data_IF_874501201576
#
_entry.id   IF_874501201576
#
_cell.length_a   1.000
_cell.length_b   1.000
_cell.length_c   1.000
_cell.angle_alpha   90.00
_cell.angle_beta   90.00
_cell.angle_gamma   90.00
#
_symmetry.space_group_name_H-M   'P 1'
#
loop_
_entity.id
_entity.type
_entity.pdbx_description
1 polymer ?
#
# COMPACT_ATOMS: atom_id res chain seq x y z
N UNK A 1 -90.03 25.14 -23.67
CA UNK A 1 -89.90 24.04 -23.27
C UNK A 1 -88.30 23.84 -22.31
N UNK A 2 -88.88 23.59 -21.37
CA UNK A 2 -87.49 23.43 -19.92
C UNK A 2 -87.33 22.01 -19.90
N UNK A 3 -85.92 21.63 -20.20
CA UNK A 3 -85.37 20.15 -19.66
C UNK A 3 -84.94 20.55 -17.94
N UNK A 4 -84.77 19.82 -17.58
CA UNK A 4 -85.16 19.22 -16.06
C UNK A 4 -83.52 18.69 -15.56
N UNK A 5 -82.78 19.66 -14.54
CA UNK A 5 -82.13 19.93 -13.60
C UNK A 5 -81.91 18.23 -12.70
N UNK A 6 -80.96 17.97 -13.07
CA UNK A 6 -80.56 16.61 -12.17
C UNK A 6 -79.31 17.31 -10.88
N UNK A 7 -79.76 16.95 -9.69
CA UNK A 7 -78.99 17.28 -8.93
C UNK A 7 -78.09 15.85 -8.76
N UNK A 8 -76.87 16.21 -8.97
CA UNK A 8 -75.39 14.75 -8.27
C UNK A 8 -75.52 15.48 -7.24
N UNK A 9 -75.45 15.02 -5.99
CA UNK A 9 -75.43 14.52 -4.66
C UNK A 9 -74.04 14.11 -4.61
N UNK A 10 -72.68 14.68 -4.33
CA UNK A 10 -71.28 14.48 -4.47
C UNK A 10 -71.16 13.63 -3.01
N UNK A 11 -71.26 12.35 -2.59
CA UNK A 11 -70.75 12.17 -1.17
C UNK A 11 -69.20 12.43 -1.48
N UNK A 12 -68.49 13.34 -0.52
CA UNK A 12 -67.27 13.18 -0.25
C UNK A 12 -67.29 12.27 1.02
N UNK A 13 -66.29 11.22 0.20
CA UNK A 13 -65.55 10.04 1.45
C UNK A 13 -64.35 10.50 1.97
N UNK A 14 -64.52 11.33 3.05
CA UNK A 14 -62.89 11.07 4.12
C UNK A 14 -62.17 9.78 3.79
N UNK A 15 -61.45 9.32 3.27
CA UNK A 15 -60.31 8.32 3.38
C UNK A 15 -59.50 9.02 3.92
N UNK A 16 -59.30 9.00 5.58
CA UNK A 16 -58.19 9.21 6.21
C UNK A 16 -57.16 8.00 5.68
N UNK A 17 -56.03 8.36 4.87
CA UNK A 17 -55.04 7.70 4.78
C UNK A 17 -53.80 7.57 6.18
N UNK A 18 -54.06 6.70 6.64
CA UNK A 18 -52.83 6.46 7.48
C UNK A 18 -51.76 6.52 6.85
N UNK A 19 -51.11 7.67 6.18
CA UNK A 19 -49.46 7.43 5.59
C UNK A 19 -48.51 6.92 7.31
N UNK A 20 -48.23 6.14 7.03
CA UNK A 20 -47.30 4.93 8.03
C UNK A 20 -45.84 5.44 7.43
N UNK A 21 -45.48 6.24 8.25
CA UNK A 21 -44.32 6.99 8.13
C UNK A 21 -42.88 5.94 8.06
N UNK A 22 -42.84 5.66 6.80
CA UNK A 22 -41.90 4.36 6.06
C UNK A 22 -40.30 5.39 6.92
N UNK A 23 -40.19 4.83 8.00
CA UNK A 23 -38.69 4.84 8.33
C UNK A 23 -37.44 4.88 7.11
N UNK A 24 -36.95 5.78 6.78
CA UNK A 24 -35.94 5.41 5.51
C UNK A 24 -35.17 4.17 5.97
N UNK A 25 -35.13 3.11 5.05
CA UNK A 25 -33.91 1.92 5.25
C UNK A 25 -33.08 2.62 5.66
N UNK A 26 -32.03 2.41 7.06
CA UNK A 26 -30.77 2.48 7.17
C UNK A 26 -29.64 2.88 5.96
N UNK A 27 -29.70 4.02 5.40
CA UNK A 27 -28.50 4.36 3.95
C UNK A 27 -27.71 3.35 4.52
N UNK A 28 -26.62 2.80 3.80
CA UNK A 28 -25.57 1.55 3.95
C UNK A 28 -24.42 2.95 4.70
N UNK A 29 -24.66 2.26 5.99
CA UNK A 29 -23.41 2.90 6.58
C UNK A 29 -22.43 3.92 5.99
N UNK A 30 -21.62 5.15 5.49
CA UNK A 30 -21.21 5.90 4.98
C UNK A 30 -20.04 4.71 5.66
N UNK A 31 -18.63 4.61 4.96
CA UNK A 31 -17.10 3.94 5.34
C UNK A 31 -16.88 4.84 6.16
N UNK A 32 -16.95 6.19 6.28
CA UNK A 32 -16.36 7.31 6.86
C UNK A 32 -16.64 7.00 8.64
N UNK A 33 -18.54 6.36 8.72
CA UNK A 33 -18.87 6.58 10.08
C UNK A 33 -18.64 4.91 10.71
N UNK A 34 -17.47 4.75 10.56
CA UNK A 34 -17.00 3.96 11.71
C UNK A 34 -17.31 3.68 13.33
N UNK A 35 -18.50 3.18 13.46
CA UNK A 35 -18.25 3.18 15.25
C UNK A 35 -17.01 3.11 15.77
N UNK A 36 -16.26 3.83 16.96
CA UNK A 36 -15.48 3.82 17.63
C UNK A 36 -15.17 2.81 18.36
N UNK A 37 -15.96 1.67 18.81
CA UNK A 37 -15.23 0.12 18.49
C UNK A 37 -14.72 -0.60 17.65
N UNK A 38 -15.25 -0.08 16.52
CA UNK A 38 -14.60 -0.97 15.61
C UNK A 38 -13.62 0.26 15.04
N UNK A 39 -13.03 0.84 14.90
CA UNK A 39 -12.33 1.56 14.96
C UNK A 39 -10.95 0.88 15.95
N UNK A 40 -11.26 0.86 17.54
CA UNK A 40 -10.70 0.03 18.09
C UNK A 40 -9.97 -1.43 17.76
N UNK A 41 -11.04 -2.13 17.75
CA UNK A 41 -10.60 -3.51 16.76
C UNK A 41 -9.73 -3.15 15.96
N UNK A 42 -10.14 -2.73 14.85
CA UNK A 42 -8.84 -3.20 13.57
C UNK A 42 -7.81 -2.33 13.90
N UNK A 43 -7.52 -1.02 15.01
CA UNK A 43 -6.13 -0.74 15.70
C UNK A 43 -5.14 -1.80 16.20
N UNK A 44 -6.22 -2.35 17.07
CA UNK A 44 -5.77 -3.46 17.93
C UNK A 44 -5.45 -4.64 17.52
N UNK A 45 -5.92 -5.16 16.32
CA UNK A 45 -5.82 -6.32 15.13
C UNK A 45 -4.22 -5.54 14.71
N UNK A 46 -4.25 -5.07 14.33
CA UNK A 46 -3.14 -4.52 13.42
C UNK A 46 -1.98 -4.71 14.27
N UNK A 47 -1.91 -4.19 15.82
CA UNK A 47 -1.15 -4.02 16.63
C UNK A 47 -0.58 -5.46 16.90
N UNK A 48 -1.93 -6.46 17.33
CA UNK A 48 -1.95 -8.02 17.23
C UNK A 48 -0.52 -8.19 16.23
N UNK A 49 -1.00 -8.19 15.03
CA UNK A 49 -0.38 -8.42 13.89
C UNK A 49 1.32 -8.18 13.62
N UNK A 50 0.88 -7.04 13.91
CA UNK A 50 2.53 -6.38 14.26
C UNK A 50 3.41 -7.32 15.53
N UNK A 51 3.03 -7.51 16.11
CA UNK A 51 3.44 -8.23 17.34
C UNK A 51 3.23 -9.86 16.65
N UNK A 52 3.07 -10.39 16.02
CA UNK A 52 3.12 -11.90 15.61
C UNK A 52 4.69 -11.64 14.60
N UNK A 53 4.79 -10.10 14.15
CA UNK A 53 5.35 -10.37 13.08
C UNK A 53 7.13 -9.79 13.53
N UNK A 54 7.21 -9.22 14.49
CA UNK A 54 8.09 -9.33 15.50
C UNK A 54 8.89 -10.66 16.23
N UNK A 55 7.58 -11.28 16.64
CA UNK A 55 8.01 -12.57 16.98
C UNK A 55 8.20 -14.21 15.79
N UNK A 56 8.04 -13.25 14.38
CA UNK A 56 8.75 -14.04 13.43
C UNK A 56 7.24 -14.69 13.17
N UNK A 57 6.14 -14.76 14.01
CA UNK A 57 5.17 -15.68 13.50
C UNK A 57 4.30 -15.29 12.16
N UNK A 58 4.71 -14.97 10.93
CA UNK A 58 4.03 -14.73 9.65
C UNK A 58 2.71 -15.33 8.94
N UNK A 59 3.12 -16.38 9.38
CA UNK A 59 1.62 -16.94 9.14
C UNK A 59 0.50 -17.02 10.08
N UNK A 60 0.09 -16.65 11.41
CA UNK A 60 -0.84 -16.11 12.23
C UNK A 60 -0.72 -14.55 11.94
N UNK A 61 0.12 -13.98 11.69
CA UNK A 61 -0.08 -12.30 11.19
C UNK A 61 -0.51 -12.09 9.88
N UNK A 62 -0.50 -12.96 8.99
CA UNK A 62 -0.93 -12.97 7.94
C UNK A 62 -2.41 -13.43 7.62
N UNK A 63 -3.11 -13.95 8.78
CA UNK A 63 -4.36 -14.72 8.89
C UNK A 63 -5.03 -13.34 9.32
N UNK A 64 -4.77 -12.77 10.25
CA UNK A 64 -5.29 -11.26 10.99
C UNK A 64 -5.23 -10.14 9.87
N UNK A 65 -4.29 -10.22 9.01
CA UNK A 65 -3.88 -8.94 8.08
C UNK A 65 -5.13 -9.63 7.03
N UNK A 66 -5.16 -10.96 6.78
CA UNK A 66 -6.28 -10.99 5.46
C UNK A 66 -7.52 -10.12 5.97
N UNK A 67 -8.08 -10.87 7.31
CA UNK A 67 -9.68 -10.78 8.25
C UNK A 67 -9.90 -9.26 8.19
N UNK A 68 -8.61 -8.34 8.28
CA UNK A 68 -9.06 -7.21 8.59
C UNK A 68 -8.86 -6.19 7.04
N UNK A 69 -7.95 -6.96 6.02
CA UNK A 69 -8.13 -6.45 5.02
C UNK A 69 -9.80 -6.51 4.15
N UNK A 70 -10.19 -7.55 4.56
CA UNK A 70 -11.05 -8.11 3.74
C UNK A 70 -12.96 -7.55 4.51
N UNK A 71 -12.75 -6.84 5.89
CA UNK A 71 -13.35 -6.40 6.40
C UNK A 71 -13.47 -4.37 6.54
N UNK A 72 -12.59 -4.04 6.05
CA UNK A 72 -11.59 -2.78 5.10
C UNK A 72 -10.58 -2.93 4.22
N UNK A 73 -11.50 -2.98 3.38
CA UNK A 73 -10.84 -2.81 1.76
C UNK A 73 -10.28 -1.12 1.22
N UNK A 74 -11.03 -0.44 1.33
CA UNK A 74 -10.97 1.10 1.76
C UNK A 74 -9.20 1.24 2.67
N UNK A 75 -9.02 0.64 3.64
CA UNK A 75 -7.97 0.72 4.27
C UNK A 75 -6.59 -0.10 4.43
N UNK A 76 -5.30 0.43 3.70
CA UNK A 76 -4.49 0.39 2.98
C UNK A 76 -3.45 -0.25 4.25
N UNK A 77 -3.50 -0.09 5.44
CA UNK A 77 -2.65 -0.52 6.65
C UNK A 77 -2.38 -2.10 6.52
N UNK A 78 -3.74 -2.79 6.52
CA UNK A 78 -3.92 -3.93 6.96
C UNK A 78 -3.16 -4.54 5.08
N UNK A 79 -3.64 -4.53 4.41
CA UNK A 79 -2.44 -5.22 3.03
C UNK A 79 -1.07 -4.44 2.91
N UNK A 80 -0.93 -3.77 3.36
CA UNK A 80 0.08 -2.64 3.26
C UNK A 80 1.70 -3.68 4.69
N UNK A 81 0.76 -3.84 5.66
CA UNK A 81 1.56 -4.88 6.15
C UNK A 81 1.68 -6.53 6.07
N UNK A 82 0.65 -7.41 5.58
CA UNK A 82 0.53 -8.26 4.86
C UNK A 82 1.71 -8.21 3.84
N UNK A 83 1.65 -7.19 2.86
CA UNK A 83 3.02 -6.94 2.03
C UNK A 83 4.56 -7.31 2.57
N UNK A 84 4.71 -6.57 4.08
CA UNK A 84 5.92 -6.40 5.10
C UNK A 84 5.83 -7.90 5.65
N UNK A 85 4.98 -8.21 6.10
CA UNK A 85 5.25 -9.85 6.39
C UNK A 85 5.29 -10.89 5.74
N UNK A 86 4.46 -10.73 4.35
CA UNK A 86 5.05 -11.75 3.37
C UNK A 86 6.74 -11.67 2.70
N UNK A 87 7.14 -10.46 2.87
CA UNK A 87 8.45 -10.27 2.29
C UNK A 87 9.31 -10.34 3.14
N UNK A 88 9.44 -10.35 4.63
CA UNK A 88 10.16 -10.81 6.38
C UNK A 88 10.07 -12.29 6.25
N UNK A 89 8.89 -13.05 5.68
CA UNK A 89 8.78 -14.31 5.53
C UNK A 89 9.55 -15.06 4.52
N UNK A 90 10.30 -13.98 3.22
CA UNK A 90 10.91 -14.46 2.52
C UNK A 90 9.73 -14.79 1.00
N UNK A 91 8.80 -14.49 1.51
CA UNK A 91 7.86 -14.27 0.20
C UNK A 91 7.70 -13.62 -1.13
N UNK A 92 8.73 -13.37 -1.38
CA UNK A 92 8.68 -12.23 -2.61
C UNK A 92 8.03 -12.01 -3.06
N UNK A 93 7.61 -12.87 -4.44
CA UNK A 93 6.55 -12.43 -5.44
C UNK A 93 5.51 -12.46 -4.85
N UNK A 94 4.69 -13.12 -3.87
CA UNK A 94 3.48 -12.76 -2.94
C UNK A 94 3.83 -11.59 -2.49
N UNK A 95 4.68 -10.83 -2.05
CA UNK A 95 4.46 -9.09 -1.34
C UNK A 95 4.40 -8.17 -2.51
N UNK A 96 5.61 -8.58 -3.77
CA UNK A 96 5.15 -7.88 -4.90
C UNK A 96 4.34 -7.48 -5.23
N UNK A 97 2.94 -8.79 -5.39
CA UNK A 97 1.95 -8.66 -6.27
C UNK A 97 0.90 -8.16 -5.12
N UNK A 98 1.06 -8.20 -3.54
CA UNK A 98 0.21 -7.27 -3.03
C UNK A 98 0.53 -6.00 -2.47
N UNK A 99 1.38 -5.50 -2.92
CA UNK A 99 2.44 -3.86 -2.87
C UNK A 99 1.82 -3.49 -4.40
N UNK A 100 1.72 -4.21 -5.36
CA UNK A 100 1.08 -3.55 -6.81
C UNK A 100 -0.15 -3.52 -6.86
N UNK A 101 -1.48 -4.13 -6.29
CA UNK A 101 -2.55 -4.22 -5.97
C UNK A 101 -1.98 -3.09 -4.96
N UNK A 102 -2.01 -2.98 -4.16
CA UNK A 102 -2.10 -1.88 -3.47
C UNK A 102 -2.07 -0.49 -3.84
N UNK A 103 -0.83 -0.41 -4.69
CA UNK A 103 -0.51 1.21 -5.55
C UNK A 103 -1.39 1.08 -6.68
N UNK A 104 -2.08 -0.11 -7.03
CA UNK A 104 -3.26 0.28 -8.31
C UNK A 104 -4.04 0.84 -7.46
N UNK A 105 -4.54 0.59 -5.91
CA UNK A 105 -5.69 1.48 -5.41
C UNK A 105 -5.19 2.67 -4.61
N UNK A 106 -4.29 2.70 -3.94
CA UNK A 106 -3.43 3.89 -3.77
C UNK A 106 -2.17 3.87 -4.36
N UNK A 107 -1.89 5.10 -5.14
CA UNK A 107 -0.72 5.17 -6.14
C UNK A 107 0.03 6.02 -4.98
N UNK A 108 -0.55 7.07 -4.16
CA UNK A 108 0.68 7.90 -3.51
C UNK A 108 0.89 7.50 -2.11
N UNK A 109 1.52 6.30 -1.94
CA UNK A 109 2.03 5.12 -0.80
C UNK A 109 3.76 5.25 -0.90
N UNK A 110 4.45 6.09 -0.61
CA UNK A 110 5.69 6.58 -0.77
C UNK A 110 6.50 5.13 -0.24
N UNK A 111 5.45 4.56 0.78
CA UNK A 111 6.59 3.39 1.91
C UNK A 111 6.32 2.26 1.17
N UNK A 112 5.25 2.32 0.04
CA UNK A 112 4.74 0.79 -0.40
C UNK A 112 5.92 0.95 -1.93
N UNK A 113 5.51 2.00 -2.56
CA UNK A 113 7.25 2.12 -3.69
C UNK A 113 8.52 1.75 -3.16
N UNK A 114 8.75 2.15 -1.97
CA UNK A 114 10.11 1.97 -1.14
C UNK A 114 10.01 0.43 -0.95
N UNK A 115 9.30 -0.23 -0.35
CA UNK A 115 9.47 -1.92 -0.07
C UNK A 115 9.29 -2.76 -1.26
N UNK A 116 8.62 -2.04 -2.54
CA UNK A 116 8.15 -2.71 -3.66
C UNK A 116 9.76 -2.64 -4.49
N UNK A 117 10.37 -1.48 -4.45
CA UNK A 117 11.80 -1.21 -5.05
C UNK A 117 12.89 -2.34 -4.46
N UNK A 118 13.05 -2.05 -2.96
CA UNK A 118 13.82 -3.36 -1.68
C UNK A 118 13.55 -4.73 -2.69
N UNK A 119 12.43 -4.77 -2.43
CA UNK A 119 12.31 -6.36 -3.55
C UNK A 119 12.50 -6.42 -4.95
N UNK A 120 12.52 -5.32 -5.85
CA UNK A 120 13.23 -5.38 -7.03
C UNK A 120 14.75 -5.44 -7.06
N UNK A 121 15.08 -4.81 -6.10
CA UNK A 121 16.93 -5.15 -6.35
C UNK A 121 17.47 -6.24 -5.60
N UNK A 122 16.43 -7.25 -4.91
CA UNK A 122 16.50 -8.25 -4.02
C UNK A 122 16.39 -9.27 -5.52
N UNK A 123 15.96 -8.96 -6.26
CA UNK A 123 15.69 -9.65 -7.50
C UNK A 123 16.58 -9.74 -8.34
N UNK A 124 17.00 -8.37 -8.39
CA UNK A 124 18.27 -8.12 -9.50
C UNK A 124 17.81 -7.06 -10.25
N UNK A 125 16.48 -6.82 -10.60
CA UNK A 125 15.26 -6.15 -10.93
C UNK A 125 15.56 -4.37 -10.63
N UNK A 126 17.28 -3.86 -10.60
CA UNK A 126 17.34 -2.57 -10.32
C UNK A 126 17.32 -1.30 -11.10
N UNK A 127 16.62 -1.46 -12.38
CA UNK A 127 15.95 -0.49 -12.83
C UNK A 127 14.58 -0.22 -12.42
N UNK A 128 13.85 -1.77 -12.55
CA UNK A 128 12.14 -1.22 -11.77
C UNK A 128 12.57 -0.58 -10.48
N UNK A 129 13.60 -1.16 -9.39
CA UNK A 129 13.68 -0.91 -8.40
C UNK A 129 13.96 0.97 -8.11
N UNK A 130 14.90 1.62 -9.15
CA UNK A 130 15.19 2.63 -9.32
C UNK A 130 13.54 3.58 -9.65
N UNK A 131 12.60 2.99 -10.50
CA UNK A 131 11.56 3.72 -11.07
C UNK A 131 10.81 4.22 -9.86
N UNK A 132 10.75 2.39 -9.07
CA UNK A 132 10.13 2.51 -7.87
C UNK A 132 10.18 4.01 -6.91
N UNK A 133 11.68 4.04 -6.34
CA UNK A 133 12.05 5.09 -5.63
C UNK A 133 11.69 6.29 -6.22
N UNK A 134 12.46 6.56 -7.19
CA UNK A 134 12.15 7.78 -8.25
C UNK A 134 10.52 8.42 -8.05
N UNK A 135 9.60 7.07 -8.12
CA UNK A 135 8.07 7.62 -7.72
C UNK A 135 7.48 7.92 -6.50
N UNK A 136 8.44 7.12 -5.30
CA UNK A 136 8.39 7.48 -4.33
C UNK A 136 8.67 9.17 -3.55
N UNK A 137 9.42 9.73 -4.08
CA UNK A 137 10.17 10.31 -3.92
C UNK A 137 9.45 11.56 -4.57
N UNK A 138 9.10 11.59 -5.41
CA UNK A 138 8.03 12.53 -6.22
C UNK A 138 6.26 12.50 -5.39
N UNK A 139 6.33 11.46 -4.51
CA UNK A 139 5.18 11.66 -3.71
C UNK A 139 5.57 12.35 -2.28
N UNK A 140 6.97 12.12 -1.76
CA UNK A 140 7.51 12.25 -0.70
C UNK A 140 8.80 12.83 -0.40
N UNK A 141 9.17 14.19 -1.32
CA UNK A 141 10.78 14.64 -1.81
C UNK A 141 10.92 14.36 -0.25
N UNK A 142 10.89 14.79 1.10
CA UNK A 142 12.21 14.32 2.09
C UNK A 142 12.12 12.68 2.79
N UNK A 143 11.68 11.77 1.81
CA UNK A 143 11.48 10.52 2.22
C UNK A 143 12.95 9.91 2.26
N UNK A 144 13.98 10.30 3.01
CA UNK A 144 15.44 9.85 3.41
C UNK A 144 15.82 8.38 3.24
N UNK A 145 15.10 7.38 3.58
CA UNK A 145 15.41 6.24 3.38
C UNK A 145 15.01 6.02 1.70
N UNK A 146 13.96 6.78 1.24
CA UNK A 146 14.44 6.07 -0.50
C UNK A 146 15.19 6.93 -1.32
N UNK A 147 15.71 8.22 -0.69
CA UNK A 147 16.88 8.70 -1.14
C UNK A 147 18.16 7.46 -0.99
N UNK A 148 18.33 7.20 0.36
CA UNK A 148 19.39 5.69 0.28
C UNK A 148 19.21 4.68 -0.38
N UNK A 149 18.23 4.27 -0.29
CA UNK A 149 17.94 3.07 -1.15
C UNK A 149 18.13 3.03 -2.51
N UNK A 150 17.61 4.70 -3.37
CA UNK A 150 17.90 4.96 -4.17
C UNK A 150 19.94 5.15 -4.69
N UNK A 151 20.75 5.91 -3.71
CA UNK A 151 21.68 5.55 -3.86
C UNK A 151 22.38 4.06 -4.23
N UNK A 152 21.98 3.16 -3.86
CA UNK A 152 22.33 2.20 -3.74
C UNK A 152 21.92 1.41 -4.64
N UNK A 153 21.07 1.68 -5.23
CA UNK A 153 20.73 1.13 -6.22
C UNK A 153 21.35 1.75 -7.32
N UNK A 154 21.53 3.12 -7.60
CA UNK A 154 22.56 3.59 -8.53
C UNK A 154 23.73 2.73 -8.82
N UNK A 155 24.69 2.73 -7.18
CA UNK A 155 25.76 1.88 -7.46
C UNK A 155 25.48 0.80 -8.19
N UNK A 156 24.52 -0.15 -7.99
CA UNK A 156 24.30 -1.44 -8.53
C UNK A 156 24.42 -1.07 -10.20
N UNK A 157 23.67 -0.40 -10.31
CA UNK A 157 24.16 0.02 -12.04
C UNK A 157 24.55 0.69 -12.43
N UNK A 158 25.82 1.77 -11.73
CA UNK A 158 27.28 1.54 -12.20
C UNK A 158 28.02 0.33 -12.25
N UNK A 159 28.17 -0.03 -11.63
CA UNK A 159 28.89 -1.56 -11.42
C UNK A 159 28.64 -2.28 -12.48
N UNK A 160 27.29 -2.96 -12.97
CA UNK A 160 26.69 -3.40 -13.77
C UNK A 160 27.44 -3.04 -15.26
N UNK A 161 27.47 -1.46 -15.39
CA UNK A 161 27.44 -0.65 -16.36
C UNK A 161 29.10 -0.54 -16.38
N UNK A 162 29.86 -0.54 -15.61
CA UNK A 162 31.44 -0.48 -15.88
C UNK A 162 32.06 -2.09 -15.99
N UNK A 163 31.48 -3.27 -15.03
CA UNK A 163 30.82 -4.47 -16.16
C UNK A 163 31.10 -4.61 -17.98
N UNK A 164 29.87 -4.42 -17.74
CA UNK A 164 29.23 -4.06 -18.97
C UNK A 164 30.97 -3.53 -20.25
N UNK A 165 31.17 -2.02 -19.72
CA UNK A 165 32.43 -1.36 -20.27
C UNK A 165 33.84 -2.23 -19.96
N UNK A 166 34.24 -3.01 -19.34
CA UNK A 166 35.57 -3.76 -19.42
C UNK A 166 35.29 -5.07 -20.57
N UNK A 167 34.43 -5.43 -20.06
CA UNK A 167 34.27 -6.49 -21.15
C UNK A 167 33.50 -6.01 -22.60
N UNK A 168 33.66 -4.89 -22.52
CA UNK A 168 33.40 -4.28 -24.67
C UNK A 168 34.89 -4.03 -24.65
N UNK A 169 35.38 -3.44 -23.93
CA UNK A 169 37.02 -2.95 -24.48
C UNK A 169 38.31 -3.31 -23.24
N UNK A 170 38.42 -4.75 -23.25
CA UNK A 170 40.22 -4.61 -22.59
C UNK A 170 40.86 -3.75 -21.98
N UNK A 171 41.02 -3.13 -23.44
CA UNK A 171 42.41 -1.93 -23.30
C UNK A 171 41.60 -0.69 -22.35
N UNK A 172 40.53 -0.61 -21.75
CA UNK A 172 39.54 0.24 -21.03
C UNK A 172 40.33 0.26 -19.97
N UNK A 173 41.28 1.72 -19.30
CA UNK A 173 41.94 1.60 -18.52
C UNK A 173 41.13 2.56 -17.12
N UNK A 174 40.02 2.78 -17.70
CA UNK A 174 39.76 3.75 -16.55
C UNK A 174 37.88 3.13 -15.73
N UNK A 175 37.71 2.49 -16.68
CA UNK A 175 36.45 1.42 -16.15
C UNK A 175 36.67 0.36 -15.17
N UNK A 176 38.18 -0.13 -15.31
CA UNK A 176 38.40 -1.41 -13.84
C UNK A 176 38.44 -0.82 -12.45
N UNK A 177 39.45 0.60 -12.81
CA UNK A 177 39.64 1.13 -11.01
C UNK A 177 38.01 1.84 -10.49
N UNK A 178 37.34 2.18 -11.42
CA UNK A 178 35.48 2.46 -11.06
C UNK A 178 34.69 1.54 -10.69
N UNK A 179 34.82 0.59 -11.24
CA UNK A 179 34.20 -1.11 -10.66
C UNK A 179 34.73 -1.47 -9.78
N UNK A 180 36.16 -1.42 -9.51
CA UNK A 180 36.10 -1.61 -8.15
C UNK A 180 36.24 -0.75 -7.03
N UNK A 181 36.34 0.82 -7.49
CA UNK A 181 35.60 1.39 -5.93
C UNK A 181 34.00 1.17 -5.67
N UNK A 182 32.82 1.15 -6.58
CA UNK A 182 31.63 0.43 -6.60
C UNK A 182 31.37 -0.89 -6.13
N UNK A 183 32.44 -1.72 -5.74
CA UNK A 183 32.51 -3.00 -5.78
C UNK A 183 32.60 -2.74 -3.75
N UNK A 184 33.54 -2.12 -3.67
CA UNK A 184 34.30 -1.81 -2.28
C UNK A 184 32.86 -0.58 -1.22
N UNK A 185 32.40 -0.11 -1.81
CA UNK A 185 31.26 0.25 -1.32
C UNK A 185 29.93 -0.55 -1.04
N UNK A 186 29.80 -1.53 -1.88
CA UNK A 186 28.66 -2.42 -2.44
C UNK A 186 29.13 -3.85 -1.54
N UNK A 187 30.64 -3.90 -1.24
CA UNK A 187 31.08 -5.13 -0.69
C UNK A 187 30.96 -4.41 1.26
N UNK A 188 30.98 -3.08 1.34
CA UNK A 188 31.23 -2.79 2.83
C UNK A 188 30.01 -2.89 3.84
N UNK A 189 29.12 -3.06 2.87
CA UNK A 189 27.46 -3.23 2.74
C UNK A 189 27.33 -5.15 3.21
N UNK A 190 26.99 -5.35 3.86
CA UNK A 190 26.79 -6.57 3.84
C UNK A 190 25.47 -7.30 3.14
N UNK A 191 25.07 -8.05 2.20
CA UNK A 191 23.96 -8.13 1.49
C UNK A 191 22.46 -7.96 2.84
N UNK A 192 22.00 -6.56 2.81
CA UNK A 192 20.96 -6.04 3.03
C UNK A 192 20.13 -7.26 3.45
N UNK A 193 20.15 -8.07 4.69
CA UNK A 193 19.24 -9.05 4.87
C UNK A 193 17.66 -8.87 4.46
N UNK A 194 17.20 -9.74 4.11
CA UNK A 194 15.59 -9.18 4.03
C UNK A 194 14.66 -8.75 5.01
N UNK A 195 15.43 -8.68 6.09
CA UNK A 195 14.89 -8.16 7.17
C UNK A 195 15.62 -6.87 7.78
N UNK A 196 16.43 -6.50 7.39
CA UNK A 196 16.77 -5.00 7.59
C UNK A 196 15.85 -3.88 6.59
N UNK A 197 14.99 -3.74 6.29
CA UNK A 197 13.66 -2.54 6.51
C UNK A 197 13.56 -2.45 7.81
N UNK A 198 14.39 -1.33 8.40
CA UNK A 198 13.89 -0.87 10.08
C UNK A 198 12.79 -1.02 9.98
N UNK A 199 12.33 -1.48 11.13
CA UNK A 199 11.22 -1.53 11.55
C UNK A 199 10.46 -0.12 12.18
N UNK A 200 11.21 0.75 11.48
CA UNK A 200 10.79 2.28 12.09
C UNK A 200 10.52 2.80 10.76
N UNK A 201 9.44 2.00 9.93
CA UNK A 201 8.49 2.62 9.53
C UNK A 201 6.93 3.77 10.50
N UNK A 202 7.62 5.09 10.24
CA UNK A 202 6.94 5.88 11.49
C UNK A 202 5.44 5.18 11.04
N UNK A 203 4.52 5.26 12.63
CA UNK A 203 3.02 4.53 11.99
C UNK A 203 2.09 5.65 11.64
N UNK A 204 2.90 6.59 10.74
CA UNK A 204 1.97 7.44 9.51
C UNK A 204 1.94 7.11 8.15
N UNK A 205 1.02 5.96 7.82
CA UNK A 205 0.14 6.19 7.09
C UNK A 205 -0.72 7.27 7.52
N UNK A 206 -0.57 8.37 6.58
CA UNK A 206 -1.46 9.39 6.83
C UNK A 206 -2.70 9.16 6.75
N UNK A 207 -3.78 9.45 7.84
CA UNK A 207 -5.40 8.75 7.78
C UNK A 207 -5.86 10.08 6.83
N UNK A 208 -5.36 10.72 5.81
CA UNK A 208 -5.55 11.20 4.94
C UNK A 208 -5.66 10.83 4.00
N UNK A 209 -7.30 10.58 3.50
CA UNK A 209 -7.95 10.36 2.71
C UNK A 209 -9.04 11.90 2.19
N UNK A 210 -8.21 12.17 1.04
CA UNK A 210 -8.91 13.82 0.29
C UNK A 210 -10.29 13.59 0.78
N UNK A 211 -10.65 14.88 0.92
CA UNK A 211 -11.78 15.08 0.83
C UNK A 211 -12.30 15.26 -0.50
#
# INVERSE_FOLDING_TARGET
MRPHSLLFVLAFALASQLALAQTPAPSPADPREMSEAARKAYSKGLKDARGLMTDKKYGEAIEILDKLSAERPREPQARFQKGVALADSGQTDPAIAVFTALLSDFPELPEVRNNLAVLYAQKGNYEGARDELVAALLAAPDYAIAYENLGDVYARLAGLNYEKAVARDPKNRTAPPKLQLVRDVLGMRAPVAPNSVPNSVPNSVPNSVPK
#
